data_IF_738845857072
#
_entry.id   IF_738845857072
#
_cell.length_a   1.000
_cell.length_b   1.000
_cell.length_c   1.000
_cell.angle_alpha   90.00
_cell.angle_beta   90.00
_cell.angle_gamma   90.00
#
_symmetry.space_group_name_H-M   'P 1'
#
loop_
_entity.id
_entity.type
_entity.pdbx_description
1 polymer ?
#
# COMPACT_ATOMS: atom_id res chain seq x y z
N UNK A 1 -0.08 -31.35 -1.08
CA UNK A 1 -0.46 -31.58 -0.66
C UNK A 1 -0.90 -29.84 0.72
N UNK A 2 -1.98 -29.62 0.92
CA UNK A 2 -2.70 -28.54 1.48
C UNK A 2 -2.38 -27.95 2.30
N UNK A 3 -1.18 -26.96 3.33
CA UNK A 3 -0.85 -26.44 4.67
C UNK A 3 -1.94 -26.30 5.30
N UNK A 4 -3.08 -26.60 5.94
CA UNK A 4 -3.78 -25.98 6.98
C UNK A 4 -2.91 -25.34 7.98
N UNK A 5 -3.16 -24.30 8.37
CA UNK A 5 -3.39 -23.43 9.51
C UNK A 5 -3.62 -24.17 10.70
N UNK A 6 -2.61 -25.12 11.62
CA UNK A 6 -3.35 -25.32 13.19
C UNK A 6 -2.85 -24.36 14.11
N UNK A 7 -3.99 -24.19 14.70
CA UNK A 7 -4.01 -22.96 15.96
C UNK A 7 -3.08 -23.71 17.41
N UNK A 8 -2.18 -23.06 17.59
CA UNK A 8 -1.59 -23.57 18.48
C UNK A 8 -2.31 -22.86 20.27
N UNK A 9 -3.10 -23.63 20.63
CA UNK A 9 -3.90 -22.67 21.86
C UNK A 9 -2.80 -22.89 22.97
N UNK A 10 -2.00 -21.83 23.23
CA UNK A 10 -1.40 -21.94 23.99
C UNK A 10 -1.95 -22.12 26.09
N UNK A 11 -3.17 -21.97 26.10
CA UNK A 11 -4.01 -21.73 27.22
C UNK A 11 -5.45 -21.35 26.82
N UNK A 12 -6.48 -22.47 27.62
CA UNK A 12 -7.66 -21.92 27.53
C UNK A 12 -8.38 -21.92 29.11
N UNK A 13 -9.13 -20.44 28.98
CA UNK A 13 -9.21 -19.47 29.98
C UNK A 13 -10.98 -20.21 30.51
N UNK A 14 -11.31 -21.14 29.54
CA UNK A 14 -12.90 -21.68 29.92
C UNK A 14 -14.02 -21.40 29.44
N UNK A 15 -14.81 -21.33 29.76
CA UNK A 15 -16.26 -20.79 29.38
C UNK A 15 -16.69 -19.78 30.15
N UNK A 16 -16.64 -18.26 29.42
CA UNK A 16 -16.58 -17.00 29.75
C UNK A 16 -17.59 -16.57 30.65
N UNK A 17 -18.70 -17.83 31.24
CA UNK A 17 -19.98 -17.44 32.22
C UNK A 17 -19.41 -18.50 33.46
N UNK A 18 -18.11 -19.00 33.42
CA UNK A 18 -17.25 -19.43 34.70
C UNK A 18 -15.96 -19.08 35.29
N UNK A 19 -15.62 -17.91 34.43
CA UNK A 19 -14.03 -17.60 34.59
C UNK A 19 -14.15 -16.76 36.07
N UNK A 20 -13.41 -17.00 36.76
CA UNK A 20 -13.17 -16.00 37.85
C UNK A 20 -12.66 -14.63 37.53
N UNK A 21 -13.41 -13.43 37.41
CA UNK A 21 -12.99 -12.15 37.03
C UNK A 21 -11.68 -11.55 37.53
N UNK A 22 -11.91 -11.88 39.08
CA UNK A 22 -10.38 -12.14 39.86
C UNK A 22 -9.32 -12.80 39.69
N UNK A 23 -9.50 -13.99 38.94
CA UNK A 23 -8.21 -14.70 38.53
C UNK A 23 -7.45 -13.49 37.43
N UNK A 24 -8.42 -13.23 36.71
CA UNK A 24 -8.25 -12.62 35.29
C UNK A 24 -7.50 -11.69 35.94
N UNK A 25 -8.02 -10.69 36.54
CA UNK A 25 -7.28 -9.44 37.15
C UNK A 25 -6.29 -9.64 37.52
N UNK A 26 -5.69 -10.56 38.05
CA UNK A 26 -4.67 -10.71 39.09
C UNK A 26 -4.05 -11.74 37.70
N UNK A 27 -4.10 -12.19 36.94
CA UNK A 27 -3.14 -12.58 35.38
C UNK A 27 -2.76 -11.20 34.83
N UNK A 28 -4.01 -10.51 34.46
CA UNK A 28 -3.88 -9.13 34.25
C UNK A 28 -2.79 -8.28 34.43
N UNK A 29 -2.71 -7.94 35.96
CA UNK A 29 -1.43 -7.49 36.13
C UNK A 29 -0.11 -8.06 36.87
N UNK A 30 -0.09 -9.22 36.51
CA UNK A 30 0.83 -10.31 36.84
C UNK A 30 2.01 -10.01 35.27
N UNK A 31 1.34 -10.67 34.51
CA UNK A 31 1.58 -10.23 32.51
C UNK A 31 2.04 -8.73 32.59
N UNK A 32 0.90 -7.71 32.92
CA UNK A 32 1.69 -6.06 32.87
C UNK A 32 2.67 -5.54 33.75
N UNK A 33 3.35 -6.30 34.94
CA UNK A 33 4.48 -6.67 35.71
C UNK A 33 5.27 -7.33 35.26
N UNK A 34 5.07 -7.86 34.44
CA UNK A 34 6.32 -8.62 33.65
C UNK A 34 6.80 -8.01 32.61
N UNK A 35 5.82 -7.37 32.05
CA UNK A 35 5.97 -6.62 30.24
C UNK A 35 6.34 -5.02 30.91
N UNK A 36 6.09 -4.46 31.85
CA UNK A 36 6.50 -3.27 32.19
C UNK A 36 6.81 -3.51 33.72
N UNK A 37 8.33 -3.28 34.05
CA UNK A 37 8.15 -2.90 35.43
C UNK A 37 8.09 -2.11 36.36
N UNK A 38 6.84 -0.98 35.90
CA UNK A 38 5.93 -0.02 36.60
C UNK A 38 4.65 -0.14 36.00
N UNK A 39 4.01 -0.81 36.48
CA UNK A 39 2.49 -1.25 36.03
C UNK A 39 1.75 0.23 36.99
N UNK A 40 2.52 0.91 37.55
CA UNK A 40 1.98 2.27 37.75
C UNK A 40 1.47 3.59 36.58
N UNK A 41 2.12 3.35 35.76
CA UNK A 41 1.84 4.48 33.90
C UNK A 41 1.30 4.01 33.47
N UNK A 42 0.58 2.28 33.29
CA UNK A 42 -0.79 1.81 32.41
C UNK A 42 -1.82 2.25 33.14
N UNK A 43 -2.36 2.58 33.85
CA UNK A 43 -3.62 3.10 34.37
C UNK A 43 -3.68 4.48 33.93
N UNK A 44 -2.82 5.20 33.93
CA UNK A 44 -3.29 7.07 33.36
C UNK A 44 -3.07 7.17 31.80
N UNK A 45 -2.34 6.02 30.98
CA UNK A 45 -2.46 5.61 29.25
C UNK A 45 -3.61 5.19 28.77
N UNK A 46 -4.61 4.96 29.60
CA UNK A 46 -6.81 4.25 29.77
C UNK A 46 -7.10 5.53 29.57
N UNK A 47 -6.80 6.98 29.88
CA UNK A 47 -7.30 8.01 29.32
C UNK A 47 -7.43 7.64 27.95
N UNK A 48 -8.55 7.94 27.47
CA UNK A 48 -8.60 8.16 25.52
C UNK A 48 -7.78 9.01 25.36
N UNK A 49 -6.46 8.47 25.30
CA UNK A 49 -5.46 9.28 24.16
C UNK A 49 -5.51 9.78 23.18
N UNK A 50 -6.39 11.06 23.39
CA UNK A 50 -7.28 11.38 22.24
C UNK A 50 -6.28 10.86 20.79
N UNK A 51 -7.00 10.10 20.24
CA UNK A 51 -6.92 8.86 19.09
C UNK A 51 -7.09 10.17 17.57
N UNK A 52 -6.56 11.19 17.77
CA UNK A 52 -7.29 12.08 16.51
C UNK A 52 -6.60 11.24 15.06
N UNK A 53 -7.61 10.92 14.28
CA UNK A 53 -6.93 10.39 12.72
C UNK A 53 -7.15 12.01 12.08
N UNK A 54 -5.53 12.21 11.94
CA UNK A 54 -4.80 13.46 11.54
C UNK A 54 -5.90 13.62 9.94
N UNK A 55 -4.85 12.36 9.01
CA UNK A 55 -5.34 12.42 7.89
C UNK A 55 -5.43 11.12 7.55
N UNK A 56 -6.61 10.88 6.35
CA UNK A 56 -6.94 9.38 5.53
C UNK A 56 -7.00 10.00 3.95
N UNK A 57 -6.54 8.47 3.14
CA UNK A 57 -6.34 8.57 1.88
C UNK A 57 -6.76 7.28 1.44
N UNK A 58 -7.67 7.65 0.34
CA UNK A 58 -7.93 6.51 -0.73
C UNK A 58 -6.68 5.36 -0.92
N UNK A 59 -6.91 4.36 -0.82
CA UNK A 59 -5.36 3.46 -0.61
C UNK A 59 -6.30 2.26 -2.05
N UNK A 60 -7.62 1.53 -1.71
CA UNK A 60 -7.57 0.11 -2.14
C UNK A 60 -7.88 0.43 -3.73
N UNK A 61 -8.03 1.00 -4.61
CA UNK A 61 -8.14 1.48 -6.00
C UNK A 61 -6.48 1.37 -6.58
N UNK A 62 -5.84 2.14 -6.14
CA UNK A 62 -4.75 2.34 -6.20
C UNK A 62 -3.94 0.77 -6.24
N UNK A 63 -4.11 0.17 -4.96
CA UNK A 63 -3.26 -0.96 -4.57
C UNK A 63 -3.90 -2.32 -5.24
N UNK A 64 -5.28 -2.33 -5.58
CA UNK A 64 -5.66 -3.27 -6.95
C UNK A 64 -4.57 -2.56 -8.18
N UNK A 65 -5.02 -1.47 -8.61
CA UNK A 65 -3.85 -1.07 -9.89
C UNK A 65 -2.95 -1.43 -9.99
N UNK A 66 -2.04 -1.46 -8.59
CA UNK A 66 -0.71 -1.85 -8.75
C UNK A 66 -0.50 -3.38 -9.12
N UNK A 67 -1.20 -4.05 -8.61
CA UNK A 67 -1.32 -5.70 -8.51
C UNK A 67 -1.04 -5.89 -9.89
N UNK A 68 -2.09 -5.14 -10.49
CA UNK A 68 -2.86 -5.63 -11.75
C UNK A 68 -1.44 -5.46 -12.51
N UNK A 69 -0.99 -4.25 -12.58
CA UNK A 69 0.42 -3.30 -12.99
C UNK A 69 0.98 -4.59 -13.12
N UNK A 70 1.49 -5.02 -12.11
CA UNK A 70 2.48 -5.91 -12.11
C UNK A 70 2.51 -7.24 -12.67
N UNK A 71 1.02 -8.03 -12.01
CA UNK A 71 0.48 -9.29 -12.84
C UNK A 71 0.60 -9.04 -13.98
N UNK A 72 0.23 -8.01 -15.10
CA UNK A 72 0.75 -7.65 -16.10
C UNK A 72 1.98 -7.98 -17.18
N UNK A 73 2.87 -7.23 -15.68
CA UNK A 73 4.07 -7.29 -15.95
C UNK A 73 4.25 -5.73 -17.10
N UNK A 74 3.39 -4.83 -16.96
CA UNK A 74 3.27 -3.27 -17.40
C UNK A 74 4.63 -3.02 -16.81
N UNK A 75 4.75 -3.11 -15.75
CA UNK A 75 5.84 -2.81 -14.94
C UNK A 75 7.32 -2.84 -15.84
N UNK A 76 7.20 -4.08 -15.96
CA UNK A 76 8.86 -4.66 -16.59
C UNK A 76 8.86 -3.90 -17.79
N UNK A 77 8.06 -4.00 -18.66
CA UNK A 77 7.96 -3.87 -20.03
C UNK A 77 7.91 -1.97 -19.94
N UNK A 78 7.57 -1.74 -19.28
CA UNK A 78 8.18 -0.01 -19.48
C UNK A 78 9.49 0.07 -19.33
N UNK A 79 10.27 -1.02 -18.30
CA UNK A 79 11.46 -0.48 -17.47
C UNK A 79 12.47 -0.88 -18.71
N UNK A 80 12.15 -2.13 -19.47
CA UNK A 80 13.24 -2.66 -20.09
C UNK A 80 13.48 -1.67 -21.37
N UNK A 81 13.01 -0.29 -22.10
CA UNK A 81 13.10 0.44 -22.85
C UNK A 81 13.77 1.90 -22.47
N UNK A 82 13.52 1.73 -20.85
CA UNK A 82 14.46 2.80 -20.56
C UNK A 82 15.76 2.78 -20.61
N UNK A 83 16.64 3.87 -21.04
CA UNK A 83 18.31 4.04 -20.93
C UNK A 83 18.95 3.32 -19.84
N UNK A 84 18.45 4.14 -18.58
CA UNK A 84 18.56 3.64 -17.26
C UNK A 84 17.87 3.39 -16.45
N UNK A 85 18.39 2.99 -15.45
CA UNK A 85 17.04 2.33 -13.84
C UNK A 85 16.74 3.52 -13.32
N UNK A 86 17.34 4.29 -13.40
CA UNK A 86 16.68 5.79 -12.40
C UNK A 86 15.74 6.07 -13.41
N UNK A 87 16.11 6.52 -14.60
CA UNK A 87 14.65 7.20 -15.64
C UNK A 87 13.87 5.87 -15.77
N UNK A 88 14.18 4.73 -16.08
CA UNK A 88 12.81 3.78 -15.83
C UNK A 88 12.22 3.61 -14.96
N UNK A 89 12.63 3.49 -13.69
CA UNK A 89 11.36 3.56 -12.71
C UNK A 89 10.60 4.89 -12.68
N UNK A 90 11.57 5.97 -12.94
CA UNK A 90 10.42 7.43 -12.87
C UNK A 90 9.45 7.42 -13.90
N UNK A 91 9.74 7.01 -15.05
CA UNK A 91 8.79 6.94 -15.99
C UNK A 91 7.57 5.89 -15.72
N UNK A 92 8.07 4.66 -15.72
CA UNK A 92 6.76 3.73 -14.95
C UNK A 92 6.60 4.19 -13.74
N UNK A 93 6.50 4.38 -12.63
CA UNK A 93 5.99 5.14 -11.49
C UNK A 93 5.26 6.42 -12.40
N UNK A 94 5.94 7.19 -13.24
CA UNK A 94 4.77 8.53 -14.02
C UNK A 94 3.83 8.15 -14.38
N UNK A 95 3.85 7.06 -15.37
CA UNK A 95 3.27 6.12 -16.11
C UNK A 95 2.03 6.00 -15.29
N UNK A 96 2.28 4.73 -14.45
CA UNK A 96 1.44 4.20 -13.52
C UNK A 96 0.18 5.38 -12.88
N UNK A 97 0.74 6.38 -12.59
CA UNK A 97 0.24 7.46 -11.96
C UNK A 97 -0.73 7.89 -12.71
N UNK A 98 -0.64 8.27 -13.86
CA UNK A 98 -1.09 8.76 -14.94
C UNK A 98 -2.33 7.67 -15.65
N UNK A 99 -1.55 6.40 -15.57
CA UNK A 99 -3.33 5.98 -15.83
C UNK A 99 -3.99 5.10 -14.39
N UNK A 100 -3.52 5.07 -13.07
CA UNK A 100 -4.08 4.87 -12.08
C UNK A 100 -5.24 6.44 -11.62
N UNK A 101 -4.87 7.20 -12.39
CA UNK A 101 -5.42 8.90 -12.21
C UNK A 101 -6.54 8.43 -13.07
N UNK A 102 -6.33 7.83 -13.96
CA UNK A 102 -7.48 7.90 -15.16
C UNK A 102 -8.15 6.67 -15.12
N UNK A 103 -8.51 5.98 -14.29
CA UNK A 103 -9.14 4.69 -13.93
C UNK A 103 -9.87 5.33 -12.52
N UNK A 104 -9.26 5.64 -11.48
CA UNK A 104 -9.55 5.95 -10.21
C UNK A 104 -10.71 7.98 -10.29
N UNK A 105 -9.80 8.88 -10.71
CA UNK A 105 -10.46 10.20 -10.95
C UNK A 105 -9.27 10.98 -11.65
N UNK A 106 -10.58 10.88 -13.39
CA UNK A 106 -9.73 11.34 -14.53
C UNK A 106 -9.90 13.09 -14.12
N UNK A 107 -8.38 13.46 -13.99
CA UNK A 107 -7.80 14.90 -14.14
C UNK A 107 -7.43 14.72 -15.36
N UNK A 108 -6.62 16.47 -15.86
CA UNK A 108 -5.56 16.48 -16.40
C UNK A 108 -4.08 16.09 -16.20
N UNK A 109 -2.90 16.13 -16.71
CA UNK A 109 -2.02 15.79 -16.34
C UNK A 109 -1.32 16.80 -15.36
N UNK A 110 -1.66 18.28 -15.27
CA UNK A 110 -1.10 18.83 -14.22
C UNK A 110 -1.82 18.63 -12.74
N UNK A 111 -3.55 18.61 -13.06
CA UNK A 111 -3.52 17.99 -11.78
C UNK A 111 -3.74 16.63 -11.16
N UNK A 112 -3.16 15.54 -11.90
CA UNK A 112 -2.70 14.54 -11.61
C UNK A 112 -1.91 14.77 -10.67
N UNK A 113 -0.90 15.34 -11.26
CA UNK A 113 0.62 15.88 -10.41
C UNK A 113 0.34 16.95 -9.28
N UNK A 114 -0.34 17.65 -9.58
CA UNK A 114 -0.40 19.13 -8.52
C UNK A 114 -1.75 18.68 -7.53
N UNK A 115 -2.53 17.94 -7.71
CA UNK A 115 -3.64 17.67 -6.73
C UNK A 115 -3.67 16.20 -6.37
N UNK A 116 -4.04 15.25 -7.55
CA UNK A 116 -4.45 13.86 -7.25
C UNK A 116 -3.80 13.14 -6.34
N UNK A 117 -1.94 13.17 -7.09
CA UNK A 117 -0.85 12.71 -6.24
C UNK A 117 -0.48 12.83 -5.14
N UNK A 118 -0.82 14.08 -4.76
CA UNK A 118 -0.57 14.96 -3.77
C UNK A 118 -1.15 14.79 -2.22
N UNK A 119 -2.57 15.19 -2.36
CA UNK A 119 -3.62 15.27 -1.97
C UNK A 119 -4.41 14.51 -1.44
N UNK A 120 -4.66 13.89 -2.58
CA UNK A 120 -6.38 12.89 -2.86
C UNK A 120 -5.60 11.37 -2.79
N UNK A 121 -4.82 10.76 -2.82
CA UNK A 121 -4.15 9.55 -2.91
C UNK A 121 -2.94 9.17 -2.34
N UNK A 122 -3.15 7.83 -1.55
CA UNK A 122 -1.99 7.52 -1.12
C UNK A 122 -1.08 6.32 -2.06
N UNK A 123 -0.16 7.03 -2.85
CA UNK A 123 0.99 6.61 -3.50
C UNK A 123 2.32 7.14 -3.47
N UNK A 124 2.92 6.67 -2.38
CA UNK A 124 4.11 7.30 -1.68
C UNK A 124 5.09 6.83 -3.40
N UNK A 125 5.24 6.10 -4.13
CA UNK A 125 6.33 6.05 -4.85
C UNK A 125 6.21 6.50 -6.32
N UNK A 126 5.39 7.67 -6.36
CA UNK A 126 4.79 8.99 -6.98
C UNK A 126 5.45 10.17 -6.42
N UNK A 127 5.68 10.40 -5.25
CA UNK A 127 5.58 11.30 -4.81
C UNK A 127 7.11 12.45 -5.13
N UNK A 128 8.20 11.26 -5.42
CA UNK A 128 9.57 11.76 -5.85
C UNK A 128 9.38 12.45 -7.10
N UNK A 129 8.17 12.03 -7.94
CA UNK A 129 7.48 12.74 -9.47
C UNK A 129 8.38 14.18 -9.35
N UNK A 130 8.58 14.40 -10.71
CA UNK A 130 8.05 15.95 -11.13
C UNK A 130 7.18 16.09 -12.14
N UNK A 131 6.49 17.21 -12.50
CA UNK A 131 5.61 16.86 -13.34
C UNK A 131 6.34 16.73 -14.95
N UNK A 132 7.48 17.36 -15.15
CA UNK A 132 8.55 17.09 -16.30
C UNK A 132 8.69 15.22 -16.50
N UNK A 133 8.41 14.75 -15.12
CA UNK A 133 8.21 13.28 -15.51
C UNK A 133 7.65 12.64 -16.53
N UNK A 134 5.99 13.24 -16.38
CA UNK A 134 4.78 12.85 -16.93
C UNK A 134 5.59 13.35 -18.37
N UNK A 135 5.09 14.73 -18.55
CA UNK A 135 5.62 14.96 -19.70
C UNK A 135 6.53 14.32 -20.66
N UNK A 136 7.63 14.09 -19.58
CA UNK A 136 8.58 13.18 -20.96
C UNK A 136 8.37 11.57 -20.79
N UNK A 137 7.30 10.91 -19.91
CA UNK A 137 6.94 9.37 -20.21
C UNK A 137 6.23 9.53 -20.77
N UNK A 138 4.96 10.83 -21.12
CA UNK A 138 4.24 10.21 -22.48
C UNK A 138 5.11 10.46 -23.87
N UNK A 139 6.40 11.27 -23.86
CA UNK A 139 6.93 11.45 -25.12
C UNK A 139 7.70 9.84 -25.27
N UNK A 140 8.43 9.00 -24.12
CA UNK A 140 8.79 8.08 -24.44
C UNK A 140 7.78 7.31 -24.74
N UNK A 141 6.67 7.14 -24.20
CA UNK A 141 5.20 5.76 -24.96
C UNK A 141 5.23 6.34 -26.05
N UNK A 142 4.91 7.55 -26.93
CA UNK A 142 5.04 7.71 -27.83
C UNK A 142 6.43 7.13 -28.99
N UNK A 143 7.32 7.36 -28.48
CA UNK A 143 8.56 6.74 -29.12
C UNK A 143 8.84 5.18 -29.65
N UNK A 144 8.21 3.90 -28.10
CA UNK A 144 7.86 3.23 -28.20
C UNK A 144 6.27 2.51 -28.27
N UNK A 145 5.49 3.18 -28.68
CA UNK A 145 4.09 2.71 -28.69
C UNK A 145 3.86 1.38 -29.83
N UNK A 146 4.42 1.09 -30.76
CA UNK A 146 4.73 -0.25 -31.87
C UNK A 146 5.40 -1.40 -31.01
N UNK A 147 6.52 -1.12 -29.96
CA UNK A 147 7.27 -2.26 -29.78
C UNK A 147 6.30 -2.76 -28.18
N UNK A 148 6.04 -1.38 -27.44
CA UNK A 148 5.17 -1.85 -26.29
C UNK A 148 3.90 -2.43 -26.47
N UNK A 149 3.01 -2.33 -27.55
CA UNK A 149 1.95 -2.83 -28.17
C UNK A 149 2.12 -4.23 -28.77
N UNK A 150 3.09 -4.62 -29.22
CA UNK A 150 3.39 -5.58 -29.50
C UNK A 150 3.87 -6.96 -28.55
N UNK A 151 4.67 -6.95 -27.79
CA UNK A 151 4.99 -7.28 -26.28
C UNK A 151 3.80 -7.49 -25.37
N UNK A 152 2.76 -6.77 -25.37
CA UNK A 152 1.15 -6.77 -24.63
C UNK A 152 0.82 -7.46 -25.44
N UNK A 153 0.56 -7.64 -26.27
CA UNK A 153 -0.55 -8.28 -27.13
C UNK A 153 -0.14 -10.19 -27.39
N UNK A 154 1.08 -10.46 -27.07
CA UNK A 154 1.88 -11.76 -27.15
C UNK A 154 1.44 -12.30 -25.95
N UNK A 155 1.12 -11.84 -24.83
CA UNK A 155 1.39 -12.20 -23.92
C UNK A 155 0.18 -12.26 -22.99
N UNK A 156 -0.81 -11.27 -24.14
CA UNK A 156 -2.77 -11.79 -23.79
C UNK A 156 -3.46 -12.72 -24.82
N UNK A 157 -1.93 -13.34 -25.42
CA UNK A 157 -3.41 -14.86 -26.31
C UNK A 157 -2.40 -16.38 -26.14
N UNK A 158 -2.03 -16.18 -24.61
CA UNK A 158 -1.95 -17.99 -24.23
C UNK A 158 -2.72 -17.21 -23.21
#
# INVERSE_FOLDING_TARGET
>A
MRGCAVAKIIYNFGRADRVDVEQLRRLAKSVLRAVDGDVARAKDSVEHGDLRVRDAWPFGGVHVLEALWTELGLDQVVRSHARSKVTATAFERAIFAMVANRALSPYSKLYCWEQWVREEVYLPSAQTLSLHHLYFSMDFLEDHKEELGRRSTSRWRT
#
